data_IF_770297670214
#
_entry.id   IF_770297670214
#
_cell.length_a   1.000
_cell.length_b   1.000
_cell.length_c   1.000
_cell.angle_alpha   90.00
_cell.angle_beta   90.00
_cell.angle_gamma   90.00
#
_symmetry.space_group_name_H-M   'P 1'
#
loop_
_entity.id
_entity.type
_entity.pdbx_description
1 polymer ?
#
# COMPACT_ATOMS: atom_id res chain seq x y z
N UNK A 1 -11.98 -4.70 18.84
CA UNK A 1 -11.56 -3.14 17.34
C UNK A 1 -10.41 -3.33 17.32
N UNK A 2 -10.02 -3.21 16.02
CA UNK A 2 -8.75 -3.50 15.27
C UNK A 2 -8.15 -2.38 15.46
N UNK A 3 -6.79 -2.42 15.71
CA UNK A 3 -5.76 -1.19 16.14
C UNK A 3 -5.09 -0.55 14.97
N UNK A 4 -5.57 -0.14 13.93
CA UNK A 4 -4.99 0.59 12.44
C UNK A 4 -4.05 1.97 12.96
N UNK A 5 -2.97 1.87 12.11
CA UNK A 5 -2.36 3.73 12.16
C UNK A 5 -2.52 3.67 10.74
N UNK A 6 -2.19 5.24 10.63
CA UNK A 6 -2.70 5.73 9.10
C UNK A 6 -1.01 6.84 9.48
N UNK A 7 0.32 6.65 8.27
CA UNK A 7 1.22 7.40 8.76
C UNK A 7 1.92 7.59 9.93
N UNK A 8 1.97 6.43 10.72
CA UNK A 8 2.20 6.48 12.02
C UNK A 8 1.27 6.63 13.20
N UNK A 9 -0.15 7.44 12.92
CA UNK A 9 -0.38 7.79 13.64
C UNK A 9 -1.77 6.72 14.20
N UNK A 10 -2.26 6.06 15.39
CA UNK A 10 -3.12 5.59 15.46
C UNK A 10 -4.68 6.22 15.53
N UNK A 11 -5.10 5.41 14.86
CA UNK A 11 -7.02 5.92 14.37
C UNK A 11 -7.61 6.15 15.76
N UNK A 12 -7.31 5.33 17.02
CA UNK A 12 -8.01 5.83 18.38
C UNK A 12 -7.33 7.00 18.69
N UNK A 13 -6.31 7.92 18.30
CA UNK A 13 -6.00 9.13 18.73
C UNK A 13 -6.58 10.24 17.85
N UNK A 14 -7.53 9.76 16.87
CA UNK A 14 -8.17 11.43 15.74
C UNK A 14 -9.76 10.76 16.02
N UNK A 15 -10.12 9.73 17.39
CA UNK A 15 -11.40 9.31 17.16
C UNK A 15 -11.92 8.21 16.52
N UNK A 16 -11.23 7.36 15.65
CA UNK A 16 -11.52 6.55 14.96
C UNK A 16 -11.50 5.18 15.24
N UNK A 17 -12.46 4.19 15.46
CA UNK A 17 -12.38 2.98 16.03
C UNK A 17 -12.67 2.02 14.65
N UNK A 18 -12.09 1.42 14.46
CA UNK A 18 -12.10 0.10 13.06
C UNK A 18 -12.65 -0.56 13.56
N UNK A 19 -13.93 -0.82 12.82
CA UNK A 19 -15.12 -2.10 12.98
C UNK A 19 -14.33 -3.27 12.13
N UNK A 20 -14.12 -3.43 11.14
CA UNK A 20 -13.82 -4.38 9.88
C UNK A 20 -12.85 -3.64 9.11
N UNK A 21 -11.96 -4.54 8.48
CA UNK A 21 -11.06 -3.92 7.49
C UNK A 21 -11.69 -5.40 6.24
N UNK A 22 -12.18 -4.64 5.43
CA UNK A 22 -12.62 -5.79 4.10
C UNK A 22 -11.42 -5.60 3.27
N UNK A 23 -10.15 -6.37 3.33
CA UNK A 23 -9.12 -6.71 2.08
C UNK A 23 -9.55 -7.91 1.75
N UNK A 24 -9.92 -7.51 0.07
CA UNK A 24 -9.60 -8.34 -0.91
C UNK A 24 -8.28 -9.70 -0.65
N UNK A 25 -8.50 -10.84 -0.75
CA UNK A 25 -7.69 -11.10 -0.70
C UNK A 25 -6.43 -11.70 -1.70
N UNK A 26 -7.08 -11.03 -3.43
CA UNK A 26 -6.58 -10.90 -4.36
C UNK A 26 -6.74 -9.64 -4.85
N UNK A 27 -5.98 -8.95 -5.27
CA UNK A 27 -6.63 -7.88 -6.23
C UNK A 27 -7.16 -8.56 -7.45
N UNK A 28 -8.27 -7.66 -8.16
CA UNK A 28 -9.16 -7.74 -9.13
C UNK A 28 -8.50 -7.87 -10.14
N UNK A 29 -8.89 -9.43 -10.93
CA UNK A 29 -8.17 -9.64 -12.48
C UNK A 29 -8.99 -8.50 -13.72
N UNK A 30 -8.05 -8.16 -14.41
CA UNK A 30 -8.54 -7.47 -15.69
C UNK A 30 -7.62 -8.59 -16.86
N UNK A 31 -9.11 -9.29 -17.39
CA UNK A 31 -8.74 -10.04 -18.44
C UNK A 31 -8.68 -8.97 -20.21
N UNK A 32 -7.67 -9.27 -20.70
CA UNK A 32 -7.59 -8.57 -21.40
C UNK A 32 -8.18 -9.48 -23.39
N UNK A 33 -8.92 -9.24 -23.88
CA UNK A 33 -9.65 -10.15 -24.75
C UNK A 33 -10.48 -9.67 -25.52
N UNK A 34 -10.49 -10.12 -26.88
CA UNK A 34 -10.92 -9.48 -28.07
C UNK A 34 -12.14 -10.68 -28.64
N UNK A 35 -13.10 -10.50 -28.73
CA UNK A 35 -13.95 -10.92 -29.80
C UNK A 35 -14.07 -10.47 -31.46
N UNK A 36 -13.47 -10.91 -31.70
CA UNK A 36 -13.79 -10.75 -34.18
C UNK A 36 -15.16 -11.49 -34.49
N UNK A 37 -15.88 -10.60 -34.89
CA UNK A 37 -17.18 -10.27 -35.50
C UNK A 37 -16.93 -11.85 -36.57
N UNK A 38 -18.22 -12.28 -36.31
CA UNK A 38 -18.04 -14.11 -37.36
C UNK A 38 -17.56 -14.64 -36.87
N UNK A 39 -16.59 -14.74 -35.62
CA UNK A 39 -15.63 -16.04 -35.46
C UNK A 39 -16.32 -15.94 -34.02
N UNK A 40 -16.45 -17.88 -34.04
CA UNK A 40 -16.61 -18.21 -32.60
C UNK A 40 -16.10 -18.49 -31.42
N UNK A 41 -15.48 -17.68 -30.44
CA UNK A 41 -14.87 -17.43 -29.57
C UNK A 41 -13.82 -16.30 -29.32
N UNK A 42 -13.68 -16.52 -28.18
CA UNK A 42 -12.17 -15.18 -28.06
C UNK A 42 -10.80 -15.31 -28.04
N UNK A 43 -10.05 -14.13 -27.95
CA UNK A 43 -8.84 -14.12 -28.33
C UNK A 43 -8.29 -13.52 -27.19
N UNK A 44 -7.98 -14.47 -25.94
CA UNK A 44 -7.26 -14.32 -25.06
C UNK A 44 -5.82 -13.54 -25.15
N UNK A 45 -4.98 -12.38 -24.55
CA UNK A 45 -3.90 -11.58 -24.54
C UNK A 45 -3.97 -11.82 -23.02
N UNK A 46 -3.87 -12.36 -22.49
CA UNK A 46 -3.50 -12.67 -20.64
C UNK A 46 -4.59 -11.77 -19.80
N UNK A 47 -4.09 -11.94 -18.39
CA UNK A 47 -4.77 -11.04 -17.31
C UNK A 47 -3.54 -10.45 -16.66
N UNK A 48 -4.47 -9.45 -15.81
CA UNK A 48 -3.18 -8.43 -15.27
C UNK A 48 -3.94 -7.91 -13.88
N UNK A 49 -3.49 -7.88 -12.87
CA UNK A 49 -4.10 -7.44 -11.56
C UNK A 49 -4.54 -5.97 -11.79
N UNK A 50 -5.62 -5.90 -11.42
CA UNK A 50 -5.81 -4.25 -11.33
C UNK A 50 -5.47 -3.70 -9.95
N UNK A 51 -6.24 -2.35 -9.75
CA UNK A 51 -5.88 -1.85 -8.40
C UNK A 51 -6.96 -2.39 -7.38
N UNK A 52 -6.50 -2.70 -6.63
CA UNK A 52 -7.14 -3.16 -5.07
C UNK A 52 -8.00 -2.14 -4.06
N UNK A 53 -8.80 -2.54 -4.33
CA UNK A 53 -10.07 -1.47 -3.19
C UNK A 53 -9.96 -2.07 -1.78
N UNK A 54 -9.66 -1.35 -0.55
CA UNK A 54 -9.48 -1.62 0.73
C UNK A 54 -10.65 -0.78 1.38
N UNK A 55 -11.90 -1.66 1.63
CA UNK A 55 -12.58 -0.52 2.30
C UNK A 55 -12.96 -0.70 3.92
N UNK A 56 -12.70 0.30 4.97
CA UNK A 56 -12.19 0.62 6.26
C UNK A 56 -13.52 0.88 6.83
N UNK A 57 -14.68 -0.33 7.35
CA UNK A 57 -15.71 0.32 7.76
C UNK A 57 -15.40 0.80 9.97
N UNK A 58 -15.27 2.13 9.99
CA UNK A 58 -15.25 2.66 10.80
C UNK A 58 -15.77 3.49 11.96
N UNK A 59 -15.82 3.97 12.83
CA UNK A 59 -17.01 4.35 14.18
C UNK A 59 -16.06 5.75 14.30
N UNK A 60 -16.62 6.60 14.00
CA UNK A 60 -15.91 8.43 14.33
C UNK A 60 -17.16 7.88 16.06
N UNK A 61 -15.99 8.00 16.93
CA UNK A 61 -16.19 8.38 18.55
C UNK A 61 -16.06 9.51 18.97
N UNK A 62 -17.08 10.78 19.52
CA UNK A 62 -16.64 11.53 19.52
C UNK A 62 -17.49 12.06 20.78
N UNK A 63 -16.46 12.70 22.24
CA UNK A 63 -16.87 13.51 23.65
C UNK A 63 -18.44 14.16 23.21
N UNK A 64 -18.45 14.78 22.43
CA UNK A 64 -19.56 15.74 22.31
C UNK A 64 -20.03 15.88 20.98
N UNK A 65 -21.48 15.79 20.94
CA UNK A 65 -21.87 15.74 19.35
C UNK A 65 -21.94 16.94 18.61
N UNK A 66 -21.40 18.11 19.07
CA UNK A 66 -21.38 19.50 18.66
C UNK A 66 -20.06 19.66 17.67
N UNK A 67 -19.34 20.29 18.91
CA UNK A 67 -18.12 20.87 18.29
C UNK A 67 -16.93 20.14 18.64
N UNK A 68 -16.95 18.95 19.83
CA UNK A 68 -15.63 17.61 19.11
C UNK A 68 -16.00 16.69 18.02
N UNK A 69 -17.22 16.77 17.91
CA UNK A 69 -17.31 15.91 16.36
C UNK A 69 -17.11 16.32 15.24
N UNK A 70 -17.26 18.27 15.12
CA UNK A 70 -17.09 18.77 13.70
C UNK A 70 -15.72 18.67 13.46
N UNK A 71 -15.06 18.80 14.73
CA UNK A 71 -13.02 18.90 15.05
C UNK A 71 -12.82 17.49 14.66
N UNK A 72 -13.18 16.32 15.07
CA UNK A 72 -12.93 14.99 14.55
C UNK A 72 -13.10 15.33 13.36
N UNK A 73 -14.01 15.13 12.91
CA UNK A 73 -14.50 15.20 11.39
C UNK A 73 -13.46 15.64 10.58
N UNK A 74 -13.34 16.96 10.87
CA UNK A 74 -12.04 17.73 10.25
C UNK A 74 -10.43 16.99 10.39
N UNK A 75 -10.40 16.75 11.25
CA UNK A 75 -9.41 15.87 11.12
C UNK A 75 -9.41 14.47 10.26
N UNK A 76 -10.41 13.50 9.99
CA UNK A 76 -10.36 12.20 9.96
C UNK A 76 -10.15 13.11 7.95
N UNK A 77 -10.73 14.03 7.77
CA UNK A 77 -11.33 14.49 6.31
C UNK A 77 -9.68 15.04 5.99
N UNK A 78 -9.16 15.83 6.74
CA UNK A 78 -7.55 15.94 6.80
C UNK A 78 -6.36 14.82 6.41
N UNK A 79 -6.69 13.91 6.76
CA UNK A 79 -6.19 12.58 6.85
C UNK A 79 -6.27 11.94 5.56
N UNK A 80 -7.52 11.45 5.63
CA UNK A 80 -8.25 10.99 4.16
C UNK A 80 -8.52 12.04 3.28
N UNK A 81 -7.39 13.27 2.44
CA UNK A 81 -7.44 13.37 1.33
C UNK A 81 -6.99 13.26 0.20
N UNK A 82 -7.34 13.26 -0.71
CA UNK A 82 -6.76 12.41 -1.98
C UNK A 82 -5.68 13.35 -2.71
N UNK A 83 -6.06 14.47 -2.42
CA UNK A 83 -4.28 15.29 -2.39
C UNK A 83 -3.37 15.13 -1.68
N UNK A 84 -3.68 14.22 -0.71
CA UNK A 84 -2.17 14.05 0.04
C UNK A 84 -1.01 12.86 -0.33
N UNK A 85 -1.98 12.48 -1.08
CA UNK A 85 -1.06 11.54 -2.01
C UNK A 85 -0.92 10.30 -1.32
N UNK A 86 -0.09 9.78 -1.58
CA UNK A 86 -0.38 7.62 -0.77
C UNK A 86 -0.12 7.81 0.29
N UNK A 87 -0.90 7.12 1.12
CA UNK A 87 -0.93 7.02 2.88
C UNK A 87 -0.70 5.32 3.02
N UNK A 88 0.04 5.23 4.30
CA UNK A 88 0.52 3.76 4.57
C UNK A 88 -0.55 3.84 5.78
N UNK A 89 -1.13 2.54 5.78
CA UNK A 89 -1.53 1.59 6.48
C UNK A 89 -1.22 0.71 7.19
N UNK A 90 -1.09 0.24 8.60
CA UNK A 90 -0.71 -0.84 9.19
C UNK A 90 -2.06 -1.29 10.27
N UNK A 91 -2.45 -2.58 10.41
CA UNK A 91 -3.65 -3.24 11.70
C UNK A 91 -2.49 -4.25 11.99
N UNK A 92 -2.80 -4.19 13.08
CA UNK A 92 -2.63 -4.97 14.26
C UNK A 92 -2.41 -6.49 14.51
N UNK A 93 -3.90 -6.82 13.68
CA UNK A 93 -3.93 -8.02 13.28
C UNK A 93 -2.97 -8.70 12.15
N UNK A 94 -2.85 -8.10 11.17
CA UNK A 94 -1.74 -8.26 10.06
C UNK A 94 -0.16 -7.66 10.31
N UNK A 95 0.26 -8.20 11.45
CA UNK A 95 1.57 -7.84 11.56
C UNK A 95 2.70 -7.57 10.72
N UNK A 96 3.58 -6.57 10.61
CA UNK A 96 4.39 -6.99 9.42
C UNK A 96 4.16 -6.83 7.98
N UNK A 97 3.13 -6.12 7.83
CA UNK A 97 2.72 -5.65 6.53
C UNK A 97 2.04 -4.40 6.38
N UNK A 98 2.76 -3.98 5.72
CA UNK A 98 2.46 -2.62 5.19
C UNK A 98 1.52 -2.18 3.93
N UNK A 99 0.09 -1.63 3.84
CA UNK A 99 -0.70 -1.03 2.88
C UNK A 99 -0.41 0.27 2.33
N UNK A 100 0.06 0.29 0.68
CA UNK A 100 0.12 1.49 0.63
C UNK A 100 -0.87 1.71 -0.41
N UNK A 101 -1.78 2.77 -0.43
CA UNK A 101 -2.52 3.40 -1.11
C UNK A 101 -3.19 5.00 -0.73
N UNK A 102 -4.28 5.93 -1.90
CA UNK A 102 -4.71 6.91 -1.97
C UNK A 102 -5.96 6.52 -1.56
N UNK A 103 -6.30 7.66 -0.84
CA UNK A 103 -8.10 7.73 -0.19
C UNK A 103 -8.42 7.59 -2.11
N UNK A 104 -9.43 7.06 -2.47
CA UNK A 104 -10.54 7.09 -3.19
C UNK A 104 -12.19 6.83 -2.78
N UNK A 105 -12.84 8.20 -2.83
CA UNK A 105 -14.36 7.72 -2.77
C UNK A 105 -14.68 8.89 -2.33
N UNK A 106 -16.12 8.96 -1.89
CA UNK A 106 -16.69 9.86 -0.99
C UNK A 106 -16.66 9.28 0.72
N UNK A 107 -16.27 10.45 1.79
CA UNK A 107 -16.46 10.70 2.89
C UNK A 107 -17.61 10.57 3.47
N UNK A 108 -18.77 9.74 3.46
CA UNK A 108 -20.45 9.94 3.68
C UNK A 108 -20.09 9.25 5.23
N UNK A 109 -20.54 10.30 6.72
CA UNK A 109 -20.58 9.68 7.69
C UNK A 109 -21.77 10.22 8.12
N UNK A 110 -22.64 8.93 8.27
CA UNK A 110 -24.01 8.75 8.81
C UNK A 110 -23.43 8.48 10.41
N UNK A 111 -24.81 10.23 10.79
CA UNK A 111 -24.18 10.23 12.14
C UNK A 111 -25.48 9.02 13.33
N UNK A 112 -24.92 8.39 14.04
CA UNK A 112 -25.90 7.35 14.74
C UNK A 112 -26.05 7.96 16.24
N UNK A 113 -26.84 8.61 16.82
CA UNK A 113 -26.71 9.38 17.58
C UNK A 113 -25.99 10.60 18.16
N UNK A 114 -24.86 9.73 18.73
CA UNK A 114 -23.59 10.31 19.28
C UNK A 114 -22.58 10.12 18.41
N UNK A 115 -22.76 8.55 17.63
CA UNK A 115 -21.35 8.38 16.75
C UNK A 115 -21.72 8.51 15.14
N UNK A 116 -20.45 8.75 14.63
CA UNK A 116 -20.81 8.55 13.19
C UNK A 116 -20.33 7.25 12.73
N UNK A 117 -21.18 6.38 11.54
CA UNK A 117 -20.94 5.41 10.88
C UNK A 117 -19.82 5.80 9.76
N UNK A 118 -18.63 5.49 9.03
CA UNK A 118 -18.34 5.96 7.56
C UNK A 118 -17.51 4.72 7.14
N UNK A 119 -17.19 5.07 5.75
CA UNK A 119 -16.60 3.66 4.97
C UNK A 119 -15.14 4.51 4.36
N UNK A 120 -14.06 4.19 4.25
CA UNK A 120 -12.99 4.70 4.48
C UNK A 120 -12.41 3.76 3.42
N UNK A 121 -12.30 4.25 1.86
CA UNK A 121 -12.52 3.55 0.83
C UNK A 121 -10.60 3.92 0.44
N UNK A 122 -9.94 3.06 0.12
CA UNK A 122 -8.71 3.29 0.04
C UNK A 122 -8.22 2.04 -1.38
N UNK A 123 -7.70 2.85 -2.56
CA UNK A 123 -7.02 2.28 -3.59
C UNK A 123 -5.79 2.35 -3.67
N UNK A 124 -5.01 0.99 -3.67
CA UNK A 124 -3.85 0.71 -3.68
C UNK A 124 -3.88 0.32 -5.31
N UNK A 125 -2.72 1.15 -5.79
CA UNK A 125 -3.48 1.98 -7.50
C UNK A 125 -1.82 1.11 -8.07
N UNK A 126 -0.83 1.53 -7.54
CA UNK A 126 0.50 0.93 -8.55
C UNK A 126 0.98 0.08 -7.75
N UNK A 127 0.79 -0.33 -6.54
CA UNK A 127 1.50 -1.85 -6.21
C UNK A 127 -0.39 -1.77 -5.73
N UNK A 128 -0.90 -2.92 -6.04
CA UNK A 128 -1.57 -3.57 -4.75
C UNK A 128 -1.56 -4.96 -4.00
N UNK A 129 -0.64 -4.71 -3.89
CA UNK A 129 0.36 -5.92 -2.68
C UNK A 129 0.88 -4.92 -1.90
N UNK A 130 0.25 -5.92 -0.23
CA UNK A 130 1.04 -5.36 0.76
C UNK A 130 2.63 -5.43 0.43
N UNK A 131 2.91 -4.63 1.24
CA UNK A 131 4.91 -4.41 1.27
C UNK A 131 4.95 -5.64 2.74
N UNK A 132 6.50 -5.93 2.87
CA UNK A 132 6.99 -6.20 4.34
C UNK A 132 7.95 -5.03 4.26
N UNK A 133 8.57 -5.82 5.99
CA UNK A 133 9.75 -4.74 6.00
C UNK A 133 10.64 -4.98 5.20
N UNK A 134 11.50 -3.82 4.85
CA UNK A 134 12.68 -3.96 3.95
C UNK A 134 13.48 -4.80 4.54
N UNK A 135 14.15 -5.53 3.64
CA UNK A 135 15.14 -6.36 3.79
C UNK A 135 16.61 -5.44 3.21
N UNK A 136 17.52 -4.73 3.77
CA UNK A 136 18.80 -3.70 3.55
C UNK A 136 20.18 -4.31 4.04
N UNK A 137 20.41 -4.80 2.57
CA UNK A 137 21.95 -5.44 2.65
C UNK A 137 23.03 -4.56 2.56
N UNK A 138 23.99 -4.01 3.16
CA UNK A 138 24.73 -3.29 3.56
C UNK A 138 26.37 -4.36 2.99
N UNK A 139 27.01 -3.60 1.97
CA UNK A 139 28.51 -4.08 1.99
C UNK A 139 28.95 -3.28 1.40
N UNK A 140 30.57 -3.44 2.07
CA UNK A 140 31.49 -2.50 1.15
C UNK A 140 32.00 -4.03 -0.15
N UNK A 141 32.25 -3.00 -1.34
CA UNK A 141 32.85 -3.84 -2.64
C UNK A 141 34.20 -3.29 -2.57
N UNK A 142 35.03 -4.25 -2.37
CA UNK A 142 37.02 -3.67 -2.18
C UNK A 142 37.08 -4.53 -3.50
N UNK A 143 36.80 -5.21 -4.30
CA UNK A 143 37.07 -6.03 -5.31
C UNK A 143 36.02 -5.89 -6.62
N UNK A 144 36.73 -6.17 -8.06
CA UNK A 144 36.03 -5.86 -9.19
C UNK A 144 36.51 -7.60 -10.00
N UNK A 145 35.89 -7.94 -10.51
CA UNK A 145 33.84 -8.17 -10.22
C UNK A 145 33.99 -8.75 -8.84
N UNK A 146 32.86 -8.22 -8.27
CA UNK A 146 32.39 -8.67 -7.15
C UNK A 146 30.68 -9.10 -7.59
N UNK A 147 30.11 -10.55 -6.99
CA UNK A 147 28.69 -10.79 -6.31
C UNK A 147 28.22 -10.73 -5.14
N UNK A 148 27.20 -10.13 -5.56
CA UNK A 148 26.20 -10.08 -3.90
C UNK A 148 24.80 -10.88 -4.11
N UNK A 149 24.95 -11.65 -3.79
CA UNK A 149 23.80 -12.52 -3.44
C UNK A 149 23.07 -11.70 -2.69
N UNK A 150 21.14 -11.41 -3.20
CA UNK A 150 20.28 -10.96 -1.94
C UNK A 150 19.49 -11.70 -2.32
N UNK A 151 18.51 -12.23 -1.08
CA UNK A 151 17.14 -12.95 -1.23
C UNK A 151 16.53 -12.45 -0.87
N UNK A 152 15.19 -12.75 -1.84
CA UNK A 152 13.90 -11.88 -1.91
C UNK A 152 13.10 -12.84 -1.41
N UNK A 153 12.25 -13.02 0.08
CA UNK A 153 11.07 -13.88 0.41
C UNK A 153 10.11 -13.34 0.34
N UNK A 154 9.80 -12.27 -0.21
CA UNK A 154 8.29 -12.19 -1.00
C UNK A 154 7.82 -12.82 -2.39
N UNK A 155 6.71 -13.52 -2.25
CA UNK A 155 5.57 -14.04 -3.20
C UNK A 155 5.51 -13.50 -4.49
N UNK A 156 5.31 -11.92 -4.65
CA UNK A 156 5.69 -11.33 -5.94
C UNK A 156 7.00 -10.21 -6.02
N UNK A 157 7.56 -10.28 -6.93
CA UNK A 157 8.55 -10.09 -7.82
C UNK A 157 8.71 -8.54 -7.30
N UNK A 158 9.42 -7.88 -6.27
CA UNK A 158 10.41 -6.80 -5.84
C UNK A 158 11.15 -6.27 -7.11
N UNK A 159 11.23 -5.47 -7.08
CA UNK A 159 12.20 -4.59 -7.74
C UNK A 159 13.14 -3.94 -6.77
N UNK A 160 14.74 -3.81 -6.47
CA UNK A 160 15.48 -3.99 -5.67
C UNK A 160 15.86 -2.53 -6.06
N UNK A 161 15.97 -1.93 -5.03
CA UNK A 161 16.49 -0.48 -4.98
C UNK A 161 18.32 -0.30 -4.74
N UNK A 162 19.40 0.06 -5.65
CA UNK A 162 20.90 -0.46 -5.28
C UNK A 162 21.33 1.02 -5.11
N UNK A 163 22.17 1.13 -3.79
CA UNK A 163 22.33 2.51 -3.72
C UNK A 163 24.17 2.75 -3.70
N UNK A 164 24.90 3.04 -4.54
CA UNK A 164 26.28 2.82 -4.06
C UNK A 164 26.71 4.09 -3.79
N UNK A 165 27.94 4.44 -3.06
CA UNK A 165 29.12 5.13 -2.32
C UNK A 165 30.29 5.18 -2.74
N UNK A 166 31.18 5.47 -2.93
CA UNK A 166 32.18 5.70 -3.35
C UNK A 166 33.19 6.43 -1.93
N UNK A 167 33.47 5.57 -1.16
CA UNK A 167 34.27 5.85 0.32
C UNK A 167 35.67 5.82 0.06
N UNK A 168 36.46 5.58 -1.48
CA UNK A 168 37.92 5.68 -1.80
C UNK A 168 38.63 7.30 -2.20
N UNK A 169 39.16 7.16 -1.99
CA UNK A 169 40.02 8.62 -2.55
C UNK A 169 40.26 8.71 -4.46
N UNK A 170 40.11 7.76 -5.11
CA UNK A 170 40.61 7.82 -6.40
C UNK A 170 38.94 7.65 -6.69
N UNK A 171 38.99 8.45 -7.89
CA UNK A 171 37.81 7.87 -9.35
C UNK A 171 37.41 6.81 -9.50
N UNK A 172 36.17 6.43 -9.33
CA UNK A 172 35.62 5.01 -10.53
C UNK A 172 35.32 5.19 -11.43
N UNK A 173 36.06 4.84 -12.90
CA UNK A 173 35.69 4.79 -14.44
C UNK A 173 34.97 3.90 -14.76
N UNK A 174 34.23 3.74 -15.88
CA UNK A 174 33.81 2.34 -16.11
C UNK A 174 32.96 1.44 -15.46
N UNK A 175 32.45 1.89 -14.17
CA UNK A 175 31.81 1.14 -13.32
C UNK A 175 30.39 0.83 -13.86
N UNK A 176 30.30 -0.68 -13.82
CA UNK A 176 29.31 -1.20 -14.82
C UNK A 176 28.66 -2.11 -13.42
N UNK A 177 27.02 -2.46 -13.50
CA UNK A 177 26.01 -3.39 -12.89
C UNK A 177 25.65 -4.18 -13.24
N UNK A 178 25.30 -5.46 -13.15
CA UNK A 178 24.20 -6.19 -13.45
C UNK A 178 23.58 -6.80 -12.38
N UNK A 179 22.36 -7.08 -12.91
CA UNK A 179 20.89 -7.48 -11.63
C UNK A 179 20.77 -8.25 -12.41
N UNK A 180 21.03 -9.19 -11.88
CA UNK A 180 20.29 -11.66 -12.84
C UNK A 180 19.67 -11.43 -11.54
N UNK A 181 17.90 -12.01 -12.32
CA UNK A 181 17.60 -13.13 -11.45
C UNK A 181 17.60 -14.28 -11.56
N UNK A 182 17.31 -15.38 -10.52
CA UNK A 182 17.66 -16.79 -10.63
C UNK A 182 16.06 -17.26 -10.80
N UNK A 183 15.48 -17.49 -12.31
CA UNK A 183 14.57 -17.67 -12.53
C UNK A 183 14.46 -19.22 -12.28
N UNK A 184 13.46 -20.10 -11.70
CA UNK A 184 13.40 -21.31 -11.91
C UNK A 184 12.85 -22.27 -13.14
#
# INVERSE_FOLDING_TARGET
>A
MIDATVDGKSFKSIGLGLKTHNIPVLPPTKDHSLEIAERDGELDFGSTYGARLINLECILMADDTTLDYHRRVAQVAALFNAKKGDIVFTFSDLPGRRYIGRYAGTLDIEKILWDGELTITIKMGEHPFPESEENIKEVTITQSPQTVSVASVGDERASPVIVLTNIGESDIRNFRIANEYQIE
#
